data_IF_945307468762
#
_entry.id   IF_945307468762
#
_cell.length_a   1.000
_cell.length_b   1.000
_cell.length_c   1.000
_cell.angle_alpha   90.00
_cell.angle_beta   90.00
_cell.angle_gamma   90.00
#
_symmetry.space_group_name_H-M   'P 1'
#
loop_
_entity.id
_entity.type
_entity.pdbx_description
1 polymer ?
#
# COMPACT_ATOMS: atom_id res chain seq x y z
N UNK A 1 20.48 -14.25 -7.46
CA UNK A 1 19.79 -13.66 -6.78
C UNK A 1 19.75 -12.43 -5.59
N UNK A 2 19.09 -11.53 -5.72
CA UNK A 2 18.99 -10.21 -5.36
C UNK A 2 18.94 -10.26 -3.64
N UNK A 3 19.80 -9.99 -2.71
CA UNK A 3 19.65 -10.08 -1.59
C UNK A 3 18.59 -9.15 -0.40
N UNK A 4 18.16 -9.29 0.31
CA UNK A 4 17.07 -7.85 1.20
C UNK A 4 15.69 -8.05 -0.01
N UNK A 5 15.15 -8.65 -0.72
CA UNK A 5 13.75 -8.28 -0.81
C UNK A 5 12.72 -8.76 -0.14
N UNK A 6 11.91 -8.29 0.19
CA UNK A 6 10.93 -8.31 0.71
C UNK A 6 9.61 -8.61 -0.06
N UNK A 7 9.15 -9.14 -0.22
CA UNK A 7 7.83 -9.28 -1.18
C UNK A 7 6.54 -9.07 -0.64
N UNK A 8 5.61 -8.69 -1.75
CA UNK A 8 3.93 -8.80 -0.86
C UNK A 8 3.60 -10.00 -0.51
N UNK A 9 3.16 -10.70 0.42
CA UNK A 9 3.03 -12.37 1.28
C UNK A 9 1.48 -11.75 2.01
N UNK A 10 1.21 -13.14 2.69
CA UNK A 10 0.06 -13.02 3.36
C UNK A 10 0.89 -12.62 5.02
N UNK A 11 2.02 -12.57 5.42
CA UNK A 11 2.37 -12.31 6.28
C UNK A 11 2.51 -10.37 6.70
N UNK A 12 2.59 -9.80 5.48
CA UNK A 12 2.62 -8.48 5.52
C UNK A 12 1.37 -7.96 5.08
N UNK A 13 0.73 -8.61 5.00
CA UNK A 13 -0.78 -8.30 3.68
C UNK A 13 -1.86 -7.29 4.75
N UNK A 14 -1.70 -6.78 6.25
CA UNK A 14 -1.93 -5.82 6.89
C UNK A 14 -0.96 -4.64 6.53
N UNK A 15 -0.06 -4.56 6.13
CA UNK A 15 0.71 -3.39 5.81
C UNK A 15 0.10 -2.89 4.05
N UNK A 16 -0.05 -3.69 3.72
CA UNK A 16 -0.96 -3.77 2.19
C UNK A 16 -2.33 -3.08 2.35
N UNK A 17 -3.05 -3.80 3.12
CA UNK A 17 -4.21 -3.17 3.54
C UNK A 17 -4.64 -1.61 4.08
N UNK A 18 -3.79 -1.22 4.43
CA UNK A 18 -3.59 0.24 5.31
C UNK A 18 -3.34 1.28 4.08
N UNK A 19 -2.35 0.61 3.61
CA UNK A 19 -1.73 1.41 2.23
C UNK A 19 -2.91 1.55 1.39
N UNK A 20 -3.82 0.34 1.08
CA UNK A 20 -4.53 0.65 0.25
C UNK A 20 -6.36 0.97 0.32
N UNK A 21 -6.35 1.09 1.66
CA UNK A 21 -7.32 2.09 2.72
C UNK A 21 -7.48 3.71 2.85
N UNK A 22 -5.68 3.52 2.68
CA UNK A 22 -5.57 5.38 2.97
C UNK A 22 -5.58 5.62 1.67
N UNK A 23 -5.25 4.71 0.52
CA UNK A 23 -5.29 5.88 -0.78
C UNK A 23 -7.29 5.42 -1.49
N UNK A 24 -7.83 4.45 -0.63
CA UNK A 24 -9.47 4.61 -0.93
C UNK A 24 -10.07 5.83 -0.34
N UNK A 25 -9.15 6.08 0.70
CA UNK A 25 -10.57 7.05 1.66
C UNK A 25 -10.22 8.43 1.71
N UNK A 26 -8.38 8.74 0.98
CA UNK A 26 -8.24 10.52 0.77
C UNK A 26 -8.28 10.45 -0.79
N UNK A 27 -8.32 9.73 -1.52
CA UNK A 27 -8.38 9.86 -3.21
C UNK A 27 -6.80 9.72 -3.64
N UNK A 28 -6.63 9.52 -4.79
CA UNK A 28 -5.84 9.50 -5.41
C UNK A 28 -4.40 10.69 -5.42
N UNK A 29 -4.67 12.03 -5.70
CA UNK A 29 -3.86 13.20 -5.84
C UNK A 29 -3.43 13.67 -4.53
N UNK A 30 -4.71 13.37 -3.23
CA UNK A 30 -3.77 13.45 -1.82
C UNK A 30 -2.91 12.12 -1.54
N UNK A 31 -3.31 10.83 -1.58
CA UNK A 31 -2.32 9.87 -1.46
C UNK A 31 -1.03 10.09 -2.05
N UNK A 32 -0.76 10.25 -2.96
CA UNK A 32 0.27 11.00 -3.86
C UNK A 32 1.25 12.13 -3.18
N UNK A 33 0.39 13.54 -3.23
CA UNK A 33 0.72 14.50 -2.51
C UNK A 33 1.92 13.52 -1.00
N UNK A 34 1.29 13.04 -0.68
CA UNK A 34 1.37 12.21 0.87
C UNK A 34 2.58 11.69 0.85
N UNK A 35 2.36 10.40 -0.16
CA UNK A 35 3.60 9.58 -0.83
C UNK A 35 4.86 10.17 -1.33
N UNK A 36 4.86 11.33 -2.17
CA UNK A 36 5.83 12.27 -2.59
C UNK A 36 6.27 13.18 -0.69
N UNK A 37 5.81 13.73 -0.16
CA UNK A 37 6.15 14.45 0.87
C UNK A 37 7.08 13.09 1.75
N UNK A 38 7.03 12.05 1.98
CA UNK A 38 7.40 11.23 3.00
C UNK A 38 8.56 10.80 1.53
N UNK A 39 8.95 10.39 0.70
CA UNK A 39 9.89 10.15 -0.30
C UNK A 39 10.73 11.32 -0.31
N UNK A 40 10.40 12.93 0.03
CA UNK A 40 11.20 13.68 -0.11
C UNK A 40 12.31 13.84 1.10
N UNK A 41 11.96 13.18 2.41
CA UNK A 41 12.05 13.18 3.64
C UNK A 41 13.37 12.29 4.22
N UNK A 42 12.93 11.01 2.76
CA UNK A 42 13.77 9.93 3.06
C UNK A 42 15.49 9.95 2.16
N UNK A 43 15.78 9.69 3.33
CA UNK A 43 17.56 9.25 2.58
C UNK A 43 17.26 8.04 2.19
N UNK A 44 17.79 8.34 0.77
CA UNK A 44 17.98 6.24 -0.05
C UNK A 44 19.29 5.89 0.33
N UNK A 45 18.93 4.55 0.89
CA UNK A 45 19.86 3.64 0.79
C UNK A 45 19.61 2.46 -0.34
N UNK A 46 21.15 2.96 -1.19
CA UNK A 46 21.10 1.98 -2.54
C UNK A 46 21.13 0.34 -2.35
N UNK A 47 21.55 -0.07 -1.11
CA UNK A 47 22.12 -1.47 -0.60
C UNK A 47 21.23 -1.83 0.35
N UNK A 48 20.11 -0.90 0.88
CA UNK A 48 19.36 -1.22 1.73
C UNK A 48 18.00 -2.20 1.64
N UNK A 49 17.80 -3.11 1.90
CA UNK A 49 16.44 -3.47 1.62
C UNK A 49 15.50 -2.99 0.92
N UNK A 50 14.73 -3.68 -0.23
CA UNK A 50 13.71 -3.46 -0.82
C UNK A 50 12.22 -3.82 -0.43
N UNK A 51 11.36 -2.95 -0.82
CA UNK A 51 9.78 -3.98 -0.82
C UNK A 51 9.24 -4.13 -2.35
N UNK A 52 9.57 -4.93 -2.55
CA UNK A 52 8.82 -5.57 -3.85
C UNK A 52 7.39 -5.46 -3.86
N UNK A 53 6.58 -4.77 -4.76
CA UNK A 53 5.40 -4.54 -4.85
C UNK A 53 4.89 -4.76 -6.00
N UNK A 54 3.99 -6.06 -6.33
CA UNK A 54 3.33 -6.51 -7.42
C UNK A 54 1.93 -5.98 -7.82
N UNK A 55 1.50 -5.44 -8.86
CA UNK A 55 0.28 -5.41 -9.06
C UNK A 55 -0.59 -6.56 -9.18
N UNK A 56 -2.49 -5.97 -8.53
CA UNK A 56 -3.41 -6.77 -8.89
C UNK A 56 -3.54 -7.11 -9.73
N UNK A 57 -3.00 -8.55 -10.41
CA UNK A 57 -3.77 -8.68 -12.05
C UNK A 57 -4.45 -9.92 -11.88
N UNK A 58 -4.73 -10.94 -10.78
CA UNK A 58 -5.42 -11.92 -10.59
C UNK A 58 -5.36 -12.32 -9.17
N UNK A 59 -6.89 -12.77 -8.47
CA UNK A 59 -7.05 -12.92 -7.24
C UNK A 59 -6.13 -14.28 -6.82
N UNK A 60 -5.60 -14.71 -7.14
CA UNK A 60 -4.47 -15.94 -6.57
C UNK A 60 -2.96 -15.00 -6.23
N UNK A 61 -2.99 -13.43 -6.18
CA UNK A 61 -2.00 -13.17 -6.43
C UNK A 61 -2.35 -12.23 -5.69
N UNK A 62 -1.29 -12.21 -4.40
CA UNK A 62 -1.22 -10.81 -3.15
C UNK A 62 -0.33 -9.89 -3.60
N UNK A 63 -1.08 -8.67 -4.29
CA UNK A 63 -0.48 -7.37 -5.35
C UNK A 63 -1.70 -6.17 -4.83
N UNK A 64 -1.10 -4.72 -4.85
CA UNK A 64 -1.53 -3.76 -5.14
C UNK A 64 -2.41 -3.58 -6.04
N UNK A 65 -3.53 -2.47 -5.65
CA UNK A 65 -4.66 -1.83 -6.72
C UNK A 65 -3.95 -1.32 -7.74
N UNK A 66 -4.96 -0.64 -8.43
CA UNK A 66 -4.03 0.04 -9.43
C UNK A 66 -3.58 1.79 -9.61
N UNK A 67 -4.38 2.08 -8.97
CA UNK A 67 -4.01 3.64 -8.25
C UNK A 67 -3.31 3.73 -7.60
N UNK A 68 -2.60 2.68 -6.05
CA UNK A 68 -1.60 3.11 -5.31
C UNK A 68 -0.66 2.51 -6.18
N UNK A 69 -0.73 1.52 -6.91
CA UNK A 69 0.61 0.94 -7.78
C UNK A 69 0.74 2.06 -8.91
N UNK A 70 0.60 2.70 -9.49
CA UNK A 70 0.52 3.41 -10.63
C UNK A 70 1.27 4.79 -9.72
N UNK A 71 0.98 5.28 -8.83
CA UNK A 71 1.15 6.38 -7.75
C UNK A 71 2.85 5.98 -7.15
N UNK A 72 2.93 4.57 -7.07
CA UNK A 72 4.34 4.04 -6.41
C UNK A 72 4.92 3.52 -7.82
N UNK A 73 4.48 3.33 -9.19
CA UNK A 73 5.82 3.45 -10.28
C UNK A 73 6.12 4.71 -10.35
N UNK A 74 5.70 6.19 -10.20
CA UNK A 74 5.91 7.43 -10.57
C UNK A 74 6.45 7.78 -9.10
N UNK A 75 6.69 6.79 -8.07
CA UNK A 75 7.59 7.46 -6.90
C UNK A 75 8.68 6.95 -7.32
N UNK A 76 8.67 5.40 -7.40
CA UNK A 76 10.14 4.60 -8.36
C UNK A 76 10.51 5.53 -8.92
N UNK A 77 10.39 6.05 -10.39
CA UNK A 77 10.81 6.69 -11.08
C UNK A 77 11.23 8.18 -10.40
N UNK A 78 10.65 8.96 -9.54
CA UNK A 78 10.62 9.75 -8.87
C UNK A 78 12.68 9.79 -7.84
N UNK A 79 12.52 8.22 -7.33
CA UNK A 79 13.80 8.17 -6.54
C UNK A 79 14.89 7.57 -7.17
N UNK A 80 14.87 7.05 -8.44
CA UNK A 80 15.85 6.53 -9.70
C UNK A 80 16.28 7.98 -10.04
N UNK A 81 15.44 9.16 -10.39
CA UNK A 81 16.13 9.98 -10.78
C UNK A 81 16.97 10.63 -9.53
N UNK A 82 16.63 10.81 -8.68
CA UNK A 82 17.50 11.46 -7.11
C UNK A 82 18.34 10.42 -6.82
N UNK A 83 18.43 9.14 -7.18
CA UNK A 83 19.56 8.03 -6.56
C UNK A 83 19.97 6.82 -7.86
N UNK A 84 20.62 7.43 -9.05
CA UNK A 84 20.30 6.74 -10.40
C UNK A 84 21.08 5.47 -10.16
N UNK A 85 22.22 4.99 -8.74
CA UNK A 85 22.71 3.52 -8.81
C UNK A 85 21.65 2.41 -7.73
N UNK A 86 20.16 2.77 -7.71
CA UNK A 86 19.29 2.53 -8.00
C UNK A 86 18.82 1.15 -8.77
N UNK A 87 19.24 1.57 -10.29
CA UNK A 87 19.45 0.74 -11.24
C UNK A 87 20.37 -0.07 -11.49
N UNK A 88 21.58 -0.36 -10.46
CA UNK A 88 22.48 -1.32 -10.20
C UNK A 88 21.35 -3.03 -9.52
N UNK A 89 20.24 -2.39 -8.94
CA UNK A 89 19.21 -3.71 -8.72
C UNK A 89 18.53 -4.00 -9.84
N UNK A 90 17.66 -5.62 -9.58
CA UNK A 90 17.41 -6.32 -10.64
C UNK A 90 15.73 -5.67 -10.90
N UNK A 91 15.28 -5.46 -8.97
CA UNK A 91 13.68 -4.78 -8.65
C UNK A 91 13.38 -3.69 -9.14
N UNK A 92 14.48 -2.44 -9.57
CA UNK A 92 14.03 -1.54 -9.81
C UNK A 92 14.43 -1.56 -11.80
N UNK A 93 15.61 -2.06 -12.36
CA UNK A 93 16.34 -2.17 -13.41
C UNK A 93 14.57 -2.99 -14.26
N UNK A 94 14.29 -3.74 -13.70
CA UNK A 94 13.46 -5.05 -14.19
C UNK A 94 11.35 -4.29 -13.68
N UNK A 95 11.07 -2.86 -13.21
CA UNK A 95 10.10 -2.63 -12.75
C UNK A 95 9.28 -2.11 -14.55
N UNK A 96 7.92 -2.19 -14.36
CA UNK A 96 7.33 -2.15 -15.38
C UNK A 96 5.69 -2.02 -14.95
N UNK A 97 5.08 -2.46 -16.01
CA UNK A 97 3.25 -2.40 -15.72
C UNK A 97 3.01 -3.68 -14.54
N UNK A 98 3.64 -4.38 -14.33
CA UNK A 98 2.81 -5.25 -13.44
C UNK A 98 4.40 -5.10 -11.80
N UNK A 99 5.09 -4.63 -11.98
CA UNK A 99 6.08 -4.32 -11.40
C UNK A 99 6.71 -3.54 -10.48
N UNK A 100 7.22 -2.91 -9.27
CA UNK A 100 7.38 -1.68 -9.02
C UNK A 100 8.32 -2.18 -7.90
N UNK A 101 9.02 -1.32 -7.12
CA UNK A 101 9.87 -1.45 -6.02
C UNK A 101 10.06 -0.16 -5.08
N UNK A 102 10.09 -0.28 -4.28
CA UNK A 102 10.22 1.05 -3.15
C UNK A 102 11.69 0.35 -1.93
N UNK A 103 12.47 1.37 -1.56
CA UNK A 103 13.34 1.38 -0.27
C UNK A 103 12.18 0.81 0.72
N UNK A 104 12.85 -0.21 1.40
CA UNK A 104 11.76 -0.83 2.00
C UNK A 104 11.50 -0.04 3.26
N UNK A 105 12.93 0.72 4.13
CA UNK A 105 12.14 1.41 5.26
C UNK A 105 11.21 2.55 4.67
N UNK A 106 11.18 3.04 3.40
CA UNK A 106 10.29 4.29 2.63
C UNK A 106 8.57 3.25 2.84
N UNK A 107 9.07 2.40 2.23
CA UNK A 107 7.22 1.55 2.59
C UNK A 107 6.79 1.66 3.54
N UNK A 108 7.97 1.01 4.77
CA UNK A 108 7.41 1.36 6.41
C UNK A 108 6.97 2.55 6.71
N UNK A 109 7.53 3.45 6.14
CA UNK A 109 6.73 4.65 6.72
C UNK A 109 6.01 5.65 6.21
N UNK A 110 5.83 5.08 4.96
CA UNK A 110 4.28 5.12 4.43
C UNK A 110 3.40 4.20 5.17
N UNK A 111 3.49 3.09 5.60
CA UNK A 111 2.45 2.21 6.19
C UNK A 111 2.07 2.62 7.55
N UNK A 112 3.15 3.65 7.89
CA UNK A 112 3.11 4.12 9.38
C UNK A 112 1.95 5.41 9.07
N UNK A 113 2.08 6.07 8.62
CA UNK A 113 1.39 7.47 8.08
C UNK A 113 -0.08 6.67 7.75
N UNK A 114 -0.18 5.09 6.53
CA UNK A 114 -1.32 4.85 6.64
C UNK A 114 -2.01 4.35 7.51
N UNK A 115 -1.45 3.77 8.72
CA UNK A 115 -1.98 3.42 10.18
C UNK A 115 -2.69 5.04 10.66
N UNK A 116 -1.65 5.81 10.76
CA UNK A 116 -1.91 7.17 11.86
C UNK A 116 -2.98 7.98 11.18
N UNK A 117 -3.22 8.66 9.57
CA UNK A 117 -4.17 8.37 9.03
C UNK A 117 -5.08 7.68 8.72
N UNK A 118 -5.54 6.51 9.16
CA UNK A 118 -6.82 5.86 8.78
C UNK A 118 -7.08 4.90 10.01
N UNK A 119 -7.37 5.18 11.16
CA UNK A 119 -8.10 4.68 11.99
C UNK A 119 -8.61 2.84 11.79
N UNK A 120 -8.94 2.17 11.32
CA UNK A 120 -9.72 0.64 11.36
C UNK A 120 -10.48 0.38 12.23
N UNK A 121 -10.82 0.81 13.61
CA UNK A 121 -11.44 1.19 14.62
C UNK A 121 -12.59 1.96 13.92
N UNK A 122 -12.03 3.22 14.22
CA UNK A 122 -12.77 4.09 13.81
C UNK A 122 -14.02 3.87 12.30
N UNK A 123 -13.56 3.29 11.53
CA UNK A 123 -13.88 2.60 10.19
C UNK A 123 -14.64 1.98 10.22
N UNK A 124 -14.28 0.87 11.11
CA UNK A 124 -15.32 -0.42 11.65
C UNK A 124 -16.74 0.04 11.85
N UNK A 125 -16.67 1.18 13.12
CA UNK A 125 -17.58 1.92 13.56
C UNK A 125 -18.60 2.29 13.09
N UNK A 126 -18.01 3.28 11.94
CA UNK A 126 -18.62 3.63 10.96
C UNK A 126 -19.76 2.98 10.36
N UNK A 127 -19.16 1.65 9.76
CA UNK A 127 -19.80 0.95 9.02
C UNK A 127 -20.73 0.26 9.44
N UNK A 128 -20.65 0.19 11.03
CA UNK A 128 -21.56 -0.93 11.62
C UNK A 128 -22.57 -0.09 11.98
N UNK A 129 -22.29 1.30 12.49
CA UNK A 129 -23.52 2.59 12.55
C UNK A 129 -23.95 2.61 11.53
N UNK A 130 -23.56 2.79 10.41
CA UNK A 130 -24.46 2.66 8.73
C UNK A 130 -25.35 1.61 9.10
N UNK A 131 -24.95 0.49 8.90
CA UNK A 131 -25.91 -0.53 8.69
C UNK A 131 -27.16 -0.55 9.75
N UNK A 132 -26.53 -0.36 10.86
CA UNK A 132 -27.40 -0.12 12.29
C UNK A 132 -28.39 1.26 11.60
N UNK A 133 -28.62 1.99 10.94
CA UNK A 133 -28.85 3.28 10.34
C UNK A 133 -29.30 2.62 9.49
N UNK A 134 -29.77 2.19 8.87
CA UNK A 134 -30.50 0.92 8.05
C UNK A 134 -31.38 0.33 8.42
N UNK A 135 -31.78 -0.23 9.71
CA UNK A 135 -32.57 -0.92 10.56
C UNK A 135 -31.95 -2.35 10.43
N UNK A 136 -30.82 -2.40 9.84
CA UNK A 136 -30.36 -3.69 10.39
C UNK A 136 -29.69 -4.30 11.86
N UNK A 137 -30.31 -5.59 12.69
CA UNK A 137 -29.79 -5.53 13.76
C UNK A 137 -27.76 -5.64 14.20
N UNK A 138 -27.61 -5.36 15.20
CA UNK A 138 -26.15 -5.70 15.89
C UNK A 138 -25.53 -7.06 15.00
N UNK A 139 -25.92 -7.83 15.24
CA UNK A 139 -25.35 -9.24 14.77
C UNK A 139 -25.54 -9.21 13.28
N UNK A 140 -26.59 -8.28 12.32
CA UNK A 140 -26.52 -8.74 10.74
C UNK A 140 -25.41 -7.61 10.60
N UNK A 141 -25.33 -6.49 10.92
CA UNK A 141 -24.52 -5.21 10.72
C UNK A 141 -22.94 -5.99 10.98
N UNK A 142 -22.67 -6.94 11.88
CA UNK A 142 -20.95 -7.47 12.23
C UNK A 142 -20.82 -8.34 10.93
N UNK A 143 -22.13 -9.28 10.75
CA UNK A 143 -21.88 -10.49 9.66
C UNK A 143 -21.54 -9.81 8.21
N UNK A 144 -22.43 -8.85 8.26
CA UNK A 144 -22.36 -7.78 6.70
C UNK A 144 -21.08 -7.02 6.72
N UNK A 145 -20.24 -6.75 8.18
CA UNK A 145 -18.70 -6.70 7.79
C UNK A 145 -17.69 -7.53 8.04
N UNK A 146 -17.85 -8.17 8.53
CA UNK A 146 -17.50 -9.51 8.14
C UNK A 146 -17.11 -9.96 7.03
N UNK A 147 -18.18 -10.06 6.04
CA UNK A 147 -18.48 -10.46 4.74
C UNK A 147 -18.01 -9.14 4.05
N UNK A 148 -17.92 -8.19 4.13
CA UNK A 148 -17.70 -6.90 3.08
C UNK A 148 -15.80 -6.79 3.50
N UNK A 149 -15.19 -7.59 4.71
CA UNK A 149 -14.15 -7.50 4.79
C UNK A 149 -13.23 -9.05 4.19
N UNK A 150 -14.03 -9.88 3.84
CA UNK A 150 -13.98 -11.23 2.91
C UNK A 150 -13.83 -10.84 1.38
N UNK A 151 -14.41 -10.08 0.77
CA UNK A 151 -14.42 -10.01 -0.03
C UNK A 151 -14.03 -8.58 -1.52
N UNK A 152 -12.99 -8.16 -0.33
CA UNK A 152 -12.14 -7.57 -0.55
C UNK A 152 -10.80 -8.14 -1.07
#
# INVERSE_FOLDING_TARGET
MEKHVIGLERRNLAELEAVERLAATVGAEVFEADVMRLSRLHTIDPVGAIQAIRRLAHASIIGMSDTPFQIFQRLADELIEREPSLLGRPSYRCRGSQHTALPYELWLSIVRHSRDNFDPAAADAEFLVSRLREGLTSEEAFFALIASKRYK
#
